data_IF_857537687698
#
_entry.id   IF_857537687698
#
_cell.length_a   1.000
_cell.length_b   1.000
_cell.length_c   1.000
_cell.angle_alpha   90.00
_cell.angle_beta   90.00
_cell.angle_gamma   90.00
#
_symmetry.space_group_name_H-M   'P 1'
#
loop_
_entity.id
_entity.type
_entity.pdbx_description
1 polymer ?
#
# COMPACT_ATOMS: atom_id res chain seq x y z
N UNK A 1 25.92 11.77 28.52
CA UNK A 1 24.95 11.06 27.69
C UNK A 1 25.08 12.05 26.52
N UNK A 2 25.00 11.82 25.44
CA UNK A 2 24.98 12.57 23.87
C UNK A 2 23.83 13.74 23.67
N UNK A 3 24.17 14.71 23.15
CA UNK A 3 23.04 14.97 22.36
C UNK A 3 22.28 14.61 21.10
N UNK A 4 21.48 14.63 21.19
CA UNK A 4 20.40 13.97 20.27
C UNK A 4 20.21 14.75 19.02
N UNK A 5 20.31 14.60 18.09
CA UNK A 5 20.49 15.32 16.46
C UNK A 5 19.32 14.28 15.69
N UNK A 6 18.16 15.22 14.48
CA UNK A 6 17.56 14.30 13.73
C UNK A 6 18.71 14.58 12.65
N UNK A 7 18.29 13.85 11.63
CA UNK A 7 19.39 13.81 10.20
C UNK A 7 18.66 14.58 9.22
N UNK A 8 19.98 15.26 8.59
CA UNK A 8 19.56 16.11 7.82
C UNK A 8 18.48 17.12 7.90
N UNK A 9 18.36 17.98 8.86
CA UNK A 9 17.49 18.72 9.11
C UNK A 9 18.26 20.36 9.43
N UNK A 10 17.57 21.12 9.22
CA UNK A 10 18.23 22.62 9.72
C UNK A 10 17.92 23.48 11.25
N UNK A 11 18.84 23.46 11.80
CA UNK A 11 18.97 24.32 12.46
C UNK A 11 18.27 23.87 13.66
N UNK A 12 19.32 23.05 13.84
CA UNK A 12 20.23 22.50 15.75
C UNK A 12 21.01 23.14 16.42
N UNK A 13 20.52 23.43 17.46
CA UNK A 13 21.23 24.47 18.58
C UNK A 13 21.97 22.91 19.53
N UNK A 14 23.58 23.02 19.20
CA UNK A 14 24.19 22.16 20.29
C UNK A 14 25.20 23.24 21.59
N UNK A 15 24.75 23.39 22.27
CA UNK A 15 25.54 23.88 23.56
C UNK A 15 27.30 23.39 23.90
N UNK A 16 28.26 24.24 23.37
CA UNK A 16 29.67 23.69 23.54
C UNK A 16 30.73 24.41 24.16
N UNK A 17 31.21 23.92 25.37
CA UNK A 17 32.11 24.30 25.91
C UNK A 17 32.11 23.60 27.47
N UNK A 18 32.07 24.39 28.65
CA UNK A 18 32.85 25.28 28.62
C UNK A 18 34.41 25.86 28.45
N UNK A 19 34.90 26.63 27.39
CA UNK A 19 36.28 27.15 27.14
C UNK A 19 37.22 27.68 28.10
N UNK A 20 37.62 27.24 29.09
CA UNK A 20 38.50 27.91 30.10
C UNK A 20 39.97 28.20 29.58
N UNK A 21 40.74 29.12 29.85
CA UNK A 21 41.82 29.84 29.75
C UNK A 21 42.82 28.90 29.50
N UNK A 22 43.77 28.24 28.78
CA UNK A 22 44.68 27.57 28.63
C UNK A 22 46.34 28.12 29.51
N UNK A 23 46.17 28.98 30.32
CA UNK A 23 47.13 29.58 31.51
C UNK A 23 46.93 28.90 32.54
N UNK A 24 45.10 29.23 33.23
CA UNK A 24 45.25 28.49 34.44
C UNK A 24 44.13 27.25 34.16
N UNK A 25 43.60 26.97 33.41
CA UNK A 25 42.72 26.20 33.15
C UNK A 25 40.87 26.24 33.72
N UNK A 26 40.71 27.56 34.29
CA UNK A 26 40.39 27.40 35.39
C UNK A 26 39.23 29.22 34.44
N UNK A 27 39.72 29.57 33.84
CA UNK A 27 39.14 31.28 33.88
C UNK A 27 38.37 31.05 32.74
N UNK A 28 37.28 31.38 32.50
CA UNK A 28 36.26 31.64 31.60
C UNK A 28 36.52 32.29 30.29
N UNK A 29 36.93 31.71 29.17
CA UNK A 29 36.63 32.39 28.06
C UNK A 29 35.81 33.02 27.39
N UNK A 30 35.18 34.57 27.44
CA UNK A 30 33.83 34.63 27.16
C UNK A 30 33.90 35.59 25.63
N UNK A 31 35.20 35.75 25.24
CA UNK A 31 35.63 36.81 24.51
C UNK A 31 35.74 36.11 23.16
N UNK A 32 35.85 34.64 23.43
CA UNK A 32 36.38 33.86 21.55
C UNK A 32 35.36 33.87 20.28
N UNK A 33 35.66 34.58 19.34
CA UNK A 33 35.51 34.17 17.80
C UNK A 33 35.74 33.15 17.54
N UNK A 34 34.73 32.33 17.29
CA UNK A 34 34.91 31.10 16.88
C UNK A 34 33.97 30.53 15.39
N UNK A 35 34.72 30.60 14.37
CA UNK A 35 34.24 30.42 13.10
C UNK A 35 33.89 29.24 12.35
N UNK A 36 33.10 28.79 11.65
CA UNK A 36 32.56 27.68 11.30
C UNK A 36 34.15 26.47 11.18
N UNK A 37 34.96 27.23 10.37
CA UNK A 37 36.26 26.41 9.95
C UNK A 37 37.24 25.88 11.27
N UNK A 38 36.76 26.61 12.65
CA UNK A 38 37.71 26.42 13.81
C UNK A 38 36.27 24.92 14.30
N UNK A 39 35.12 25.03 14.14
CA UNK A 39 34.49 23.78 14.29
C UNK A 39 34.90 22.39 13.60
N UNK A 40 35.69 21.55 14.10
CA UNK A 40 35.71 20.54 13.45
C UNK A 40 34.92 19.15 13.53
N UNK A 41 33.90 18.86 12.56
CA UNK A 41 33.58 17.70 12.74
C UNK A 41 33.83 16.29 12.16
N UNK A 42 33.86 15.32 13.07
CA UNK A 42 33.80 13.97 12.53
C UNK A 42 32.59 13.19 12.79
N UNK A 43 32.51 12.76 11.31
CA UNK A 43 31.06 12.29 10.95
C UNK A 43 31.18 10.73 11.17
N UNK A 44 30.05 9.95 11.07
CA UNK A 44 30.15 8.24 11.45
C UNK A 44 30.89 7.79 10.50
N UNK A 45 31.82 6.74 10.56
CA UNK A 45 32.62 6.32 9.61
C UNK A 45 33.49 7.39 8.68
N UNK A 46 33.79 8.57 9.16
CA UNK A 46 34.94 9.55 8.21
C UNK A 46 36.64 9.27 8.48
N UNK A 47 37.26 8.95 7.75
CA UNK A 47 38.35 8.84 8.11
C UNK A 47 38.93 10.18 7.91
N UNK A 48 38.33 11.52 8.18
CA UNK A 48 39.24 12.70 8.06
C UNK A 48 38.16 13.60 8.89
N UNK A 49 38.70 14.57 9.94
CA UNK A 49 37.76 15.60 9.98
C UNK A 49 37.05 16.80 8.87
N UNK A 50 35.80 17.21 8.92
CA UNK A 50 35.97 18.93 7.77
C UNK A 50 35.45 19.14 9.01
N UNK A 51 35.00 20.48 8.30
CA UNK A 51 34.69 22.17 8.81
C UNK A 51 33.25 21.74 9.01
N UNK A 52 32.68 22.39 9.85
CA UNK A 52 31.41 22.86 10.20
C UNK A 52 30.67 23.83 8.97
N UNK A 53 29.36 23.41 8.16
CA UNK A 53 29.05 23.81 7.08
C UNK A 53 28.78 25.57 7.32
N UNK A 54 28.38 25.72 7.89
CA UNK A 54 28.03 26.82 7.72
C UNK A 54 27.71 27.94 9.35
N UNK A 55 28.01 28.69 9.62
CA UNK A 55 28.02 29.50 10.92
C UNK A 55 29.04 29.22 11.96
N UNK A 56 29.41 30.30 12.70
CA UNK A 56 30.32 30.25 13.77
C UNK A 56 29.96 30.02 15.00
N UNK A 57 29.79 29.92 16.26
CA UNK A 57 29.55 29.67 17.57
C UNK A 57 29.52 31.02 18.18
N UNK A 58 28.12 31.14 18.96
CA UNK A 58 27.65 32.90 19.74
C UNK A 58 28.19 32.23 21.26
N UNK A 59 28.49 32.91 22.29
CA UNK A 59 28.51 33.26 23.33
C UNK A 59 27.36 33.52 24.18
N UNK A 60 27.38 31.85 25.10
CA UNK A 60 25.97 32.14 26.28
C UNK A 60 26.21 32.69 27.61
N UNK A 61 26.99 32.48 28.08
CA UNK A 61 27.45 32.29 28.85
C UNK A 61 28.84 31.65 29.76
N UNK A 62 29.45 31.96 30.86
CA UNK A 62 30.87 31.59 31.37
C UNK A 62 31.30 30.38 30.66
N UNK A 63 31.79 31.45 29.63
CA UNK A 63 32.35 30.65 28.28
C UNK A 63 31.72 28.89 28.36
N UNK A 64 30.58 29.36 28.02
CA UNK A 64 30.13 28.27 26.96
C UNK A 64 29.38 28.51 25.72
N UNK A 65 29.54 28.56 24.44
CA UNK A 65 29.03 29.09 23.65
C UNK A 65 27.82 27.96 22.94
N UNK A 66 27.24 28.31 21.68
CA UNK A 66 26.12 27.50 21.37
C UNK A 66 26.80 27.31 19.76
N UNK A 67 26.60 26.69 18.94
CA UNK A 67 26.19 26.23 17.42
C UNK A 67 25.36 25.79 16.92
N UNK A 68 24.66 26.16 15.92
CA UNK A 68 23.74 25.85 15.28
C UNK A 68 24.22 24.78 14.17
N UNK A 69 23.91 23.28 14.08
CA UNK A 69 24.48 22.29 12.93
C UNK A 69 23.04 22.30 11.90
N UNK A 70 23.56 22.12 10.79
CA UNK A 70 22.45 22.41 9.86
C UNK A 70 22.63 20.66 8.76
N UNK A 71 21.90 20.71 7.78
CA UNK A 71 21.92 19.34 7.00
C UNK A 71 22.69 19.07 6.96
N UNK A 72 23.88 19.89 6.27
CA UNK A 72 25.01 19.40 5.96
C UNK A 72 25.52 18.22 6.84
N UNK A 73 25.63 19.32 8.24
CA UNK A 73 26.78 19.04 9.10
C UNK A 73 26.09 17.66 9.53
N UNK A 74 24.74 17.50 9.72
CA UNK A 74 23.83 15.56 10.47
C UNK A 74 23.80 15.00 9.21
N UNK A 75 24.33 15.14 8.16
CA UNK A 75 24.02 14.37 6.85
C UNK A 75 24.58 12.66 7.23
N UNK A 76 24.72 12.13 7.87
CA UNK A 76 25.26 10.85 8.01
C UNK A 76 24.67 10.31 9.87
N UNK A 77 23.59 9.24 9.86
CA UNK A 77 23.15 8.81 10.83
C UNK A 77 24.48 8.38 11.70
N UNK A 78 24.21 8.22 13.15
CA UNK A 78 25.36 7.42 13.83
C UNK A 78 26.02 8.87 15.19
N UNK A 79 27.02 8.32 15.42
CA UNK A 79 28.00 9.28 16.31
C UNK A 79 28.58 10.64 15.38
N UNK A 80 28.65 11.79 16.05
CA UNK A 80 28.60 12.82 15.59
C UNK A 80 29.70 13.72 16.77
N UNK A 81 30.75 13.73 16.10
CA UNK A 81 31.93 14.07 17.44
C UNK A 81 32.38 15.79 16.78
N UNK A 82 32.58 16.56 17.54
CA UNK A 82 32.90 17.86 17.45
C UNK A 82 34.05 18.23 18.27
N UNK A 83 35.17 18.86 17.94
CA UNK A 83 36.43 19.38 18.38
C UNK A 83 36.93 20.59 18.07
N UNK A 84 37.02 21.36 18.41
CA UNK A 84 37.46 23.05 18.74
C UNK A 84 38.96 23.12 19.48
N UNK A 85 39.25 24.17 19.15
CA UNK A 85 40.85 24.83 19.85
C UNK A 85 40.61 26.02 18.87
N UNK A 86 41.05 26.74 20.42
CA UNK A 86 40.89 28.29 19.65
C UNK A 86 42.52 28.76 20.58
N UNK A 87 42.92 30.11 20.34
CA UNK A 87 44.07 30.22 20.98
C UNK A 87 43.66 30.97 22.48
N UNK A 88 44.47 30.73 22.97
CA UNK A 88 43.55 31.37 24.39
C UNK A 88 42.89 30.45 25.48
N UNK A 89 42.57 29.15 24.55
CA UNK A 89 41.70 28.31 25.63
C UNK A 89 42.00 27.10 25.38
N UNK A 90 41.95 25.98 26.51
CA UNK A 90 42.23 24.77 26.52
C UNK A 90 40.67 24.35 25.46
N UNK A 91 41.46 22.98 24.64
CA UNK A 91 40.61 22.28 23.52
C UNK A 91 39.28 21.61 24.42
N UNK A 92 38.60 22.15 23.82
CA UNK A 92 36.92 21.61 24.19
C UNK A 92 36.20 20.65 22.85
N UNK A 93 36.15 19.01 23.50
CA UNK A 93 35.09 17.83 22.61
C UNK A 93 33.85 18.34 22.78
N UNK A 94 32.74 18.04 22.30
CA UNK A 94 31.25 17.74 22.27
C UNK A 94 30.89 16.42 21.39
N UNK A 95 30.07 15.70 21.94
CA UNK A 95 29.74 14.51 21.53
C UNK A 95 28.28 14.33 21.34
N UNK A 96 27.71 14.40 19.89
CA UNK A 96 26.08 14.41 19.37
C UNK A 96 25.51 12.76 19.02
N UNK A 97 24.55 12.38 18.86
CA UNK A 97 24.35 11.65 17.77
C UNK A 97 23.38 12.15 16.79
N UNK A 98 23.49 11.97 15.67
CA UNK A 98 22.64 11.92 14.73
C UNK A 98 22.23 10.73 14.68
N UNK A 99 20.51 11.04 15.20
CA UNK A 99 19.47 9.81 15.14
C UNK A 99 19.10 9.82 13.57
N UNK A 100 18.40 8.75 13.20
CA UNK A 100 18.34 8.13 11.72
C UNK A 100 16.50 9.19 11.55
N UNK A 101 15.99 9.70 10.62
CA UNK A 101 14.57 10.20 10.64
C UNK A 101 13.29 9.38 11.45
N UNK A 102 13.76 7.91 11.39
CA UNK A 102 13.18 7.20 11.53
C UNK A 102 13.09 7.09 13.28
N UNK A 103 14.06 7.19 14.34
CA UNK A 103 14.44 6.96 15.61
C UNK A 103 13.11 7.99 16.69
N UNK A 104 12.96 8.93 16.10
CA UNK A 104 11.27 9.59 16.40
C UNK A 104 10.59 9.13 15.76
N UNK A 105 10.69 8.32 14.87
CA UNK A 105 9.39 7.49 14.31
C UNK A 105 9.54 5.96 15.01
N UNK A 106 9.73 6.05 15.83
CA UNK A 106 9.32 4.62 16.80
C UNK A 106 8.22 3.73 16.18
N UNK A 107 7.46 4.94 15.42
CA UNK A 107 6.39 4.10 14.64
C UNK A 107 6.64 4.47 12.81
N UNK A 108 6.54 3.42 12.41
CA UNK A 108 7.43 3.37 10.84
C UNK A 108 6.03 2.41 10.42
N UNK A 109 4.73 3.18 11.18
CA UNK A 109 3.26 2.49 10.78
C UNK A 109 3.00 1.52 9.41
N UNK A 110 4.29 1.72 7.94
CA UNK A 110 3.80 1.20 7.23
C UNK A 110 4.34 -0.34 7.12
N UNK A 111 4.87 -0.14 8.01
CA UNK A 111 5.64 -1.67 7.82
C UNK A 111 5.44 -2.64 9.02
N UNK A 112 4.59 -2.38 9.83
CA UNK A 112 4.30 -3.14 11.22
C UNK A 112 2.71 -3.54 11.58
N UNK A 113 2.69 -4.66 11.85
CA UNK A 113 1.12 -5.18 12.31
C UNK A 113 0.78 -4.42 13.73
N UNK A 114 -0.54 -3.50 13.49
CA UNK A 114 -1.03 -3.30 14.73
C UNK A 114 -2.37 -3.63 15.09
N UNK A 115 -1.38 -4.12 16.77
CA UNK A 115 -3.23 -4.97 17.42
C UNK A 115 -3.55 -3.94 18.01
N UNK A 116 -5.15 -4.73 18.50
CA UNK A 116 -5.78 -3.69 19.20
C UNK A 116 -7.03 -3.92 19.50
N UNK A 117 -8.04 -4.17 20.37
CA UNK A 117 -9.25 -4.33 20.96
C UNK A 117 -10.36 -3.29 20.17
N UNK A 118 -11.48 -4.28 20.03
CA UNK A 118 -12.15 -3.50 19.19
C UNK A 118 -13.41 -2.92 20.61
N UNK A 119 -13.81 -1.61 20.17
CA UNK A 119 -14.75 -0.68 21.44
C UNK A 119 -16.04 -0.38 20.95
N UNK A 120 -16.83 0.00 22.24
CA UNK A 120 -18.59 0.14 22.05
C UNK A 120 -19.27 -0.47 21.31
N UNK A 121 -19.73 -0.50 20.21
CA UNK A 121 -20.84 -1.39 19.45
C UNK A 121 -20.30 -1.58 17.91
N UNK A 122 -18.94 -2.48 18.07
CA UNK A 122 -18.65 -3.17 16.71
C UNK A 122 -19.77 -4.32 16.16
N UNK A 123 -19.73 -3.95 14.75
CA UNK A 123 -20.42 -4.79 14.05
C UNK A 123 -20.21 -5.47 12.58
N UNK A 124 -19.95 -6.43 12.32
CA UNK A 124 -19.66 -6.86 11.22
C UNK A 124 -19.14 -6.30 10.29
N UNK A 125 -19.30 -4.75 9.66
CA UNK A 125 -18.99 -3.65 8.99
C UNK A 125 -18.07 -3.01 9.30
N UNK A 126 -18.49 -2.72 10.65
CA UNK A 126 -17.76 -1.08 11.56
C UNK A 126 -16.64 -1.72 12.97
N UNK A 127 -16.03 -1.58 12.61
CA UNK A 127 -15.25 -2.15 13.86
C UNK A 127 -14.29 -0.29 14.85
N UNK A 128 -15.22 0.14 15.83
CA UNK A 128 -14.60 0.97 16.53
C UNK A 128 -13.64 0.83 17.29
N UNK A 129 -12.66 1.38 17.39
CA UNK A 129 -11.24 1.71 17.61
C UNK A 129 -11.20 2.56 18.86
N UNK A 130 -10.57 2.32 19.77
CA UNK A 130 -10.22 3.19 21.03
C UNK A 130 -9.83 2.48 22.55
N UNK A 131 -9.66 3.03 23.38
CA UNK A 131 -8.94 2.42 24.33
C UNK A 131 -9.44 1.55 25.20
N UNK A 132 -9.32 0.16 24.88
CA UNK A 132 -9.93 -0.92 25.75
C UNK A 132 -8.71 -1.64 25.70
N UNK A 133 -8.28 -2.16 27.04
CA UNK A 133 -7.48 -3.05 27.10
C UNK A 133 -5.50 -2.86 26.57
N UNK A 134 -6.17 -3.63 24.99
CA UNK A 134 -4.63 -3.06 25.01
C UNK A 134 -5.16 -3.05 23.37
N UNK A 135 -4.23 -1.17 22.93
CA UNK A 135 -4.55 -1.00 21.76
C UNK A 135 -3.02 -0.23 20.94
N UNK A 136 -2.15 -0.59 20.12
CA UNK A 136 -1.20 -0.12 19.83
C UNK A 136 -1.44 0.95 18.30
N UNK A 137 -2.71 0.61 17.80
CA UNK A 137 -3.55 1.68 16.79
C UNK A 137 -3.44 3.51 17.73
N UNK A 138 -3.03 4.37 16.34
CA UNK A 138 -3.44 5.96 17.01
C UNK A 138 -4.82 6.20 16.57
N UNK A 139 -5.35 6.74 17.47
CA UNK A 139 -6.87 7.53 17.49
C UNK A 139 -6.63 8.71 16.10
N UNK A 140 -6.67 8.39 15.00
CA UNK A 140 -6.26 9.75 14.04
C UNK A 140 -7.36 10.58 14.29
N UNK A 141 -7.49 11.60 13.89
CA UNK A 141 -8.77 12.47 13.62
C UNK A 141 -8.61 12.88 12.01
N UNK A 142 -7.83 12.19 10.83
CA UNK A 142 -8.20 12.21 9.65
C UNK A 142 -8.80 11.09 9.26
N UNK A 143 -9.35 11.40 8.06
CA UNK A 143 -10.60 10.79 7.63
C UNK A 143 -9.44 9.75 6.60
N UNK A 144 -9.76 8.53 6.28
CA UNK A 144 -8.67 7.74 5.51
C UNK A 144 -7.76 7.27 5.70
N UNK A 145 -7.26 7.42 7.25
CA UNK A 145 -6.11 7.54 7.95
C UNK A 145 -5.35 5.99 7.73
N UNK A 146 -6.36 4.73 7.78
CA UNK A 146 -6.22 3.29 7.65
C UNK A 146 -6.95 2.76 6.26
N UNK A 147 -7.04 3.22 5.07
CA UNK A 147 -7.77 2.13 4.15
C UNK A 147 -6.80 2.22 3.42
N UNK A 148 -6.91 0.96 3.23
CA UNK A 148 -6.34 -0.29 2.38
C UNK A 148 -5.40 -1.30 2.94
N UNK A 149 -5.66 -0.79 4.16
CA UNK A 149 -4.97 -2.11 5.13
C UNK A 149 -5.80 -3.50 5.57
N UNK A 150 -5.37 -4.82 5.73
CA UNK A 150 -6.39 -5.88 6.25
C UNK A 150 -6.39 -5.60 7.62
N UNK A 151 -7.59 -6.07 7.95
CA UNK A 151 -8.21 -6.50 8.97
C UNK A 151 -8.00 -8.25 9.43
N UNK A 152 -7.59 -8.66 10.40
CA UNK A 152 -7.41 -9.96 10.79
C UNK A 152 -8.25 -9.66 11.78
N UNK A 153 -9.38 -10.66 12.31
CA UNK A 153 -9.56 -10.79 13.55
C UNK A 153 -8.95 -12.09 14.59
N UNK A 154 -8.23 -11.86 15.37
CA UNK A 154 -7.82 -13.04 16.71
C UNK A 154 -8.68 -13.40 17.22
N UNK A 155 -9.88 -13.22 17.61
CA UNK A 155 -10.82 -13.63 18.47
C UNK A 155 -11.64 -15.18 18.37
N UNK A 156 -12.18 -14.95 16.95
CA UNK A 156 -12.76 -15.95 16.38
C UNK A 156 -12.79 -16.27 14.74
N UNK A 157 -12.15 -17.16 14.19
CA UNK A 157 -12.00 -18.14 12.93
C UNK A 157 -11.24 -16.72 12.00
N UNK A 158 -10.13 -16.31 12.43
CA UNK A 158 -9.17 -15.98 11.54
C UNK A 158 -9.37 -15.23 10.32
N UNK A 159 -10.64 -14.75 10.54
CA UNK A 159 -11.10 -13.73 9.11
C UNK A 159 -10.53 -12.52 8.91
N UNK A 160 -10.48 -12.21 7.51
CA UNK A 160 -9.61 -11.52 7.36
C UNK A 160 -10.39 -10.48 6.58
N UNK A 161 -10.58 -8.83 6.29
CA UNK A 161 -11.39 -8.36 5.60
C UNK A 161 -10.40 -6.88 5.25
N UNK A 162 -11.00 -5.93 4.18
CA UNK A 162 -10.15 -4.56 4.18
C UNK A 162 -10.52 -3.32 4.97
N UNK A 163 -9.68 -2.78 4.98
CA UNK A 163 -10.31 -1.29 5.45
C UNK A 163 -10.42 -0.30 4.22
N UNK A 164 -12.15 -0.29 4.29
CA UNK A 164 -12.36 0.33 2.93
C UNK A 164 -12.30 2.26 3.22
N UNK A 165 -12.72 2.37 4.67
CA UNK A 165 -13.16 3.92 4.81
C UNK A 165 -12.36 4.06 6.32
N UNK A 166 -12.06 4.82 6.84
CA UNK A 166 -12.06 5.46 8.75
C UNK A 166 -12.02 6.72 8.85
N UNK A 167 -13.34 6.99 9.64
CA UNK A 167 -13.75 8.22 10.05
C UNK A 167 -12.85 8.38 11.70
N UNK A 168 -12.16 9.63 10.86
CA UNK A 168 -11.26 10.20 12.38
C UNK A 168 -11.99 10.84 13.14
N UNK A 169 -13.60 11.10 12.87
CA UNK A 169 -14.31 11.92 14.15
C UNK A 169 -14.56 11.46 15.28
N UNK A 170 -15.50 9.58 14.29
CA UNK A 170 -15.88 8.78 15.41
C UNK A 170 -14.57 7.44 15.66
N UNK A 171 -13.52 7.52 15.32
CA UNK A 171 -12.77 6.46 15.49
C UNK A 171 -13.08 5.47 15.16
N UNK A 172 -13.63 5.07 13.53
CA UNK A 172 -14.35 3.68 13.16
C UNK A 172 -13.80 3.64 12.05
N UNK A 173 -13.44 2.29 11.81
CA UNK A 173 -13.01 1.63 10.58
C UNK A 173 -14.20 0.83 9.89
N UNK A 174 -14.26 1.06 8.73
CA UNK A 174 -15.60 0.90 7.79
C UNK A 174 -14.33 -0.59 6.77
N UNK A 175 -15.26 -2.03 7.04
CA UNK A 175 -14.26 -2.95 6.46
C UNK A 175 -15.31 -3.78 5.17
N UNK A 176 -14.48 -4.11 4.28
CA UNK A 176 -15.44 -4.62 3.59
C UNK A 176 -14.55 -5.79 2.97
N UNK A 177 -15.00 -7.03 2.84
CA UNK A 177 -16.28 -7.96 2.78
C UNK A 177 -16.10 -8.14 4.63
N UNK A 178 -17.91 -7.71 4.85
CA UNK A 178 -18.27 -8.35 6.26
C UNK A 178 -17.63 -9.39 7.15
N UNK A 179 -17.17 -9.19 8.13
CA UNK A 179 -16.66 -10.75 9.38
C UNK A 179 -17.98 -11.45 9.11
N UNK A 180 -17.66 -12.43 9.13
CA UNK A 180 -18.93 -13.62 9.17
C UNK A 180 -19.47 -13.87 10.64
N UNK A 181 -19.16 -13.23 11.56
CA UNK A 181 -19.40 -12.71 12.86
C UNK A 181 -19.67 -11.16 13.10
N UNK A 182 -20.63 -11.28 14.34
CA UNK A 182 -20.51 -9.54 15.01
C UNK A 182 -19.91 -9.68 15.94
N UNK A 183 -18.81 -9.38 15.86
CA UNK A 183 -17.87 -8.70 16.94
C UNK A 183 -18.32 -8.20 17.93
N UNK A 184 -17.55 -8.31 19.62
CA UNK A 184 -17.61 -7.23 20.65
C UNK A 184 -16.80 -6.61 21.13
N UNK A 185 -17.29 -5.68 22.03
CA UNK A 185 -16.40 -4.98 22.45
C UNK A 185 -15.66 -5.58 23.48
N UNK A 186 -14.13 -5.13 23.08
CA UNK A 186 -13.09 -6.28 23.80
C UNK A 186 -12.59 -7.34 23.36
N UNK A 187 -12.71 -7.31 21.84
CA UNK A 187 -12.62 -8.44 20.66
C UNK A 187 -11.26 -7.70 20.22
N UNK A 188 -9.99 -8.69 20.28
CA UNK A 188 -9.28 -8.45 19.52
C UNK A 188 -8.63 -8.56 17.84
N UNK A 189 -7.90 -7.73 17.26
CA UNK A 189 -7.79 -7.60 15.75
C UNK A 189 -6.54 -6.89 15.72
N UNK A 190 -6.38 -7.14 14.45
CA UNK A 190 -4.77 -7.19 13.90
C UNK A 190 -4.72 -6.17 12.62
N UNK A 191 -4.38 -5.11 12.24
CA UNK A 191 -4.47 -4.17 11.15
C UNK A 191 -2.98 -5.55 10.85
N UNK A 192 -2.54 -5.46 9.27
CA UNK A 192 -1.68 -5.55 8.63
C UNK A 192 -1.94 -4.59 7.74
N UNK A 193 -0.16 -4.18 7.19
CA UNK A 193 -0.11 -2.97 6.23
C UNK A 193 -0.26 -4.06 5.07
N UNK A 194 -0.99 -3.13 4.66
CA UNK A 194 -1.33 -3.10 2.96
C UNK A 194 -2.03 -1.95 1.87
N UNK A 195 -1.03 -2.25 0.58
CA UNK A 195 -1.13 -1.41 -0.24
C UNK A 195 -2.78 -1.82 -0.55
N UNK A 196 -3.67 -0.92 -0.87
CA UNK A 196 -4.99 -1.26 -1.13
C UNK A 196 -4.57 -2.14 -2.74
N UNK A 197 -4.92 -3.32 -2.20
CA UNK A 197 -4.98 -5.01 -3.16
C UNK A 197 -6.11 -4.87 -4.02
N UNK A 198 -6.30 -3.81 -5.01
CA UNK A 198 -6.87 -3.46 -6.47
C UNK A 198 -6.35 -4.94 -6.99
N UNK A 199 -6.86 -5.63 -7.49
CA UNK A 199 -6.41 -6.56 -8.88
C UNK A 199 -6.20 -5.53 -9.69
N UNK A 200 -5.17 -5.15 -10.34
CA UNK A 200 -4.68 -4.70 -11.49
C UNK A 200 -5.87 -4.68 -12.46
N UNK A 201 -5.89 -3.97 -12.94
CA UNK A 201 -6.93 -4.07 -14.05
C UNK A 201 -5.77 -4.74 -15.08
N UNK A 202 -6.85 -5.67 -15.85
CA UNK A 202 -6.39 -6.72 -16.26
C UNK A 202 -5.76 -8.33 -15.61
N UNK A 203 -5.43 -7.96 -14.32
CA UNK A 203 -5.26 -9.06 -13.57
C UNK A 203 -5.43 -10.69 -14.05
N UNK A 204 -6.68 -10.37 -14.02
CA UNK A 204 -7.61 -11.62 -14.42
C UNK A 204 -7.66 -11.74 -15.96
N UNK A 205 -6.83 -12.57 -16.48
CA UNK A 205 -6.48 -12.57 -18.37
C UNK A 205 -7.25 -13.66 -18.48
N UNK A 206 -7.36 -14.38 -19.43
CA UNK A 206 -7.65 -15.04 -20.33
C UNK A 206 -6.60 -16.10 -20.23
N UNK A 207 -5.41 -15.99 -20.20
CA UNK A 207 -4.40 -16.62 -20.01
C UNK A 207 -4.43 -17.38 -17.95
N UNK A 208 -4.86 -16.39 -16.92
CA UNK A 208 -5.18 -16.92 -15.63
C UNK A 208 -6.36 -17.43 -15.36
N UNK A 209 -7.23 -17.91 -16.53
CA UNK A 209 -8.17 -18.71 -16.25
C UNK A 209 -7.58 -19.93 -16.72
N UNK A 210 -7.75 -20.94 -16.02
CA UNK A 210 -6.89 -22.63 -16.90
C UNK A 210 -8.07 -23.01 -17.26
N UNK A 211 -7.03 -23.59 -19.11
CA UNK A 211 -7.71 -24.22 -19.51
C UNK A 211 -9.06 -25.39 -19.34
N UNK A 212 -9.86 -24.91 -19.61
CA UNK A 212 -11.28 -25.80 -19.27
C UNK A 212 -11.92 -25.41 -17.95
N UNK A 213 -11.45 -24.06 -17.12
CA UNK A 213 -11.92 -23.55 -15.98
C UNK A 213 -13.16 -23.37 -16.16
N UNK A 214 -13.66 -23.16 -17.19
CA UNK A 214 -15.42 -23.39 -17.50
C UNK A 214 -15.92 -24.62 -18.38
N UNK A 215 -15.87 -25.67 -18.07
CA UNK A 215 -16.14 -26.95 -18.63
C UNK A 215 -17.69 -26.44 -19.18
N UNK A 216 -17.74 -27.67 -19.99
CA UNK A 216 -19.10 -27.06 -20.72
C UNK A 216 -20.33 -27.81 -19.71
N UNK A 217 -19.81 -28.73 -19.10
CA UNK A 217 -20.98 -29.20 -17.41
C UNK A 217 -21.16 -28.10 -17.07
N UNK A 218 -20.16 -26.98 -16.79
CA UNK A 218 -21.00 -25.89 -15.58
C UNK A 218 -21.57 -24.97 -16.16
N UNK A 219 -21.29 -24.65 -17.63
CA UNK A 219 -22.14 -23.87 -18.71
C UNK A 219 -23.78 -24.21 -19.27
N UNK A 220 -23.64 -25.53 -19.19
CA UNK A 220 -24.42 -26.27 -19.34
C UNK A 220 -26.20 -26.74 -18.63
N UNK A 221 -26.23 -25.91 -17.64
CA UNK A 221 -27.44 -25.61 -16.74
C UNK A 221 -28.03 -24.19 -17.76
N UNK A 222 -27.39 -22.99 -17.93
CA UNK A 222 -27.80 -21.73 -18.37
C UNK A 222 -28.20 -22.00 -19.52
N UNK A 223 -27.55 -22.61 -20.65
CA UNK A 223 -27.16 -22.26 -22.17
C UNK A 223 -27.64 -23.43 -23.04
N UNK A 224 -28.17 -24.53 -22.30
CA UNK A 224 -28.66 -25.79 -23.13
C UNK A 224 -30.48 -25.23 -23.31
N UNK A 225 -31.11 -24.56 -22.74
CA UNK A 225 -32.58 -24.39 -22.72
C UNK A 225 -32.30 -22.99 -23.95
N UNK A 226 -31.86 -22.13 -23.74
CA UNK A 226 -32.14 -21.02 -24.82
C UNK A 226 -31.66 -21.05 -26.08
N UNK A 227 -30.53 -21.38 -26.12
CA UNK A 227 -29.45 -21.89 -27.36
C UNK A 227 -30.07 -22.69 -28.05
N UNK A 228 -30.50 -24.31 -27.21
CA UNK A 228 -31.07 -25.48 -28.16
C UNK A 228 -32.22 -25.18 -28.77
N UNK A 229 -33.22 -24.09 -28.06
CA UNK A 229 -34.71 -23.37 -28.78
C UNK A 229 -34.32 -23.25 -29.87
N UNK A 230 -33.39 -22.01 -29.90
CA UNK A 230 -33.26 -21.40 -31.00
C UNK A 230 -32.84 -21.97 -32.59
N UNK A 231 -31.81 -22.85 -32.59
CA UNK A 231 -30.86 -23.40 -33.74
C UNK A 231 -32.11 -24.62 -34.70
N UNK A 232 -33.31 -25.39 -34.23
CA UNK A 232 -33.93 -26.43 -34.54
C UNK A 232 -32.77 -27.53 -34.14
N UNK A 233 -33.49 -28.87 -33.18
CA UNK A 233 -31.92 -29.58 -33.30
C UNK A 233 -32.10 -30.36 -34.50
N UNK A 234 -30.60 -30.59 -34.84
CA UNK A 234 -30.34 -31.20 -36.10
C UNK A 234 -31.08 -32.05 -36.89
N UNK A 235 -31.15 -33.19 -35.97
CA UNK A 235 -32.25 -34.10 -36.29
C UNK A 235 -33.57 -33.49 -36.98
N UNK A 236 -34.28 -32.40 -36.30
CA UNK A 236 -35.39 -31.91 -36.71
C UNK A 236 -35.25 -31.28 -38.26
N UNK A 237 -33.98 -30.21 -38.23
CA UNK A 237 -33.58 -30.29 -39.74
C UNK A 237 -33.20 -31.29 -40.76
N UNK A 238 -32.69 -32.89 -40.36
CA UNK A 238 -32.27 -33.88 -40.92
C UNK A 238 -33.68 -34.32 -40.92
N UNK A 239 -34.93 -34.46 -40.23
CA UNK A 239 -36.19 -35.28 -40.69
C UNK A 239 -36.80 -34.08 -41.83
N UNK A 240 -36.52 -33.01 -41.72
CA UNK A 240 -37.46 -31.90 -42.48
C UNK A 240 -36.86 -32.17 -44.10
N UNK A 241 -34.94 -32.32 -44.06
CA UNK A 241 -34.56 -32.42 -45.43
C UNK A 241 -35.08 -33.99 -45.98
N UNK A 242 -35.06 -35.20 -45.17
CA UNK A 242 -35.03 -36.32 -45.72
C UNK A 242 -36.54 -36.63 -45.75
N UNK A 243 -37.92 -35.81 -45.22
CA UNK A 243 -39.46 -35.50 -45.84
C UNK A 243 -39.00 -34.86 -47.28
N UNK A 244 -38.64 -33.81 -47.69
CA UNK A 244 -38.37 -33.28 -48.83
C UNK A 244 -37.62 -33.85 -49.87
N UNK A 245 -36.50 -34.52 -49.55
CA UNK A 245 -36.04 -35.56 -50.18
C UNK A 245 -37.03 -36.27 -50.98
N UNK A 246 -37.96 -36.68 -49.87
CA UNK A 246 -38.80 -37.97 -50.34
C UNK A 246 -39.48 -37.60 -51.03
N UNK A 247 -40.72 -36.15 -51.34
CA UNK A 247 -41.84 -36.15 -51.80
C UNK A 247 -41.33 -35.60 -52.96
N UNK A 248 -39.72 -34.58 -53.38
CA UNK A 248 -39.84 -34.46 -54.40
C UNK A 248 -39.06 -35.60 -55.64
N UNK A 249 -38.71 -36.90 -54.88
CA UNK A 249 -38.76 -38.14 -55.74
C UNK A 249 -39.84 -38.68 -56.41
N UNK A 250 -40.43 -38.32 -55.25
CA UNK A 250 -42.02 -38.75 -55.52
C UNK A 250 -42.80 -38.24 -56.61
N UNK A 251 -42.65 -36.52 -56.35
CA UNK A 251 -43.02 -35.67 -57.48
C UNK A 251 -42.47 -35.73 -58.73
N UNK A 252 -41.35 -36.16 -59.06
CA UNK A 252 -40.34 -36.23 -60.23
C UNK A 252 -40.84 -37.32 -60.99
N UNK A 253 -40.40 -38.70 -60.02
CA UNK A 253 -41.85 -39.76 -60.60
C UNK A 253 -42.91 -39.87 -61.28
N UNK A 254 -43.40 -38.73 -60.65
CA UNK A 254 -44.67 -38.19 -61.72
C UNK A 254 -44.45 -37.53 -62.53
N UNK A 255 -43.93 -37.06 -62.55
CA UNK A 255 -43.79 -35.49 -63.38
C UNK A 255 -42.89 -36.61 -64.73
N UNK A 256 -42.25 -37.32 -64.53
CA UNK A 256 -41.62 -38.13 -65.68
C UNK A 256 -42.35 -38.76 -66.54
N UNK A 257 -43.08 -39.43 -65.92
CA UNK A 257 -44.55 -40.15 -66.56
C UNK A 257 -45.60 -39.21 -67.42
N UNK A 258 -45.52 -37.92 -67.36
CA UNK A 258 -46.42 -37.10 -67.66
C UNK A 258 -45.53 -36.33 -68.95
N UNK A 259 -44.19 -36.33 -68.56
CA UNK A 259 -42.98 -35.89 -69.94
C UNK A 259 -43.39 -36.37 -71.32
N UNK A 260 -43.40 -38.22 -71.16
CA UNK A 260 -43.53 -38.48 -72.38
C UNK A 260 -45.36 -38.56 -73.13
N UNK A 261 -46.47 -38.49 -72.08
CA UNK A 261 -47.74 -38.37 -72.21
C UNK A 261 -48.18 -37.17 -72.87
N UNK A 262 -47.53 -36.14 -72.73
CA UNK A 262 -47.70 -34.30 -73.48
C UNK A 262 -47.12 -34.34 -74.10
N UNK A 263 -47.65 -33.51 -75.23
CA UNK A 263 -46.99 -32.63 -76.34
C UNK A 263 -47.28 -30.84 -76.38
N UNK A 264 -46.40 -30.41 -76.66
CA UNK A 264 -46.61 -28.80 -76.94
C UNK A 264 -46.66 -28.34 -78.06
N UNK A 265 -48.00 -28.16 -78.08
CA UNK A 265 -48.53 -27.80 -79.45
C UNK A 265 -48.13 -26.28 -80.08
N UNK A 266 -47.45 -25.26 -79.02
CA UNK A 266 -46.43 -24.25 -80.03
C UNK A 266 -47.43 -23.03 -78.62
N UNK A 267 -48.46 -23.51 -78.21
CA UNK A 267 -49.34 -22.92 -76.89
C UNK A 267 -49.62 -23.27 -75.87
N UNK A 268 -50.18 -24.39 -75.32
CA UNK A 268 -50.44 -25.23 -74.40
C UNK A 268 -49.78 -26.82 -74.72
N UNK A 269 -49.66 -27.10 -73.46
CA UNK A 269 -49.24 -28.84 -73.00
C UNK A 269 -51.18 -30.03 -73.23
N UNK A 270 -50.69 -30.12 -74.41
CA UNK A 270 -51.32 -31.63 -74.79
C UNK A 270 -51.51 -32.92 -74.57
N UNK A 271 -52.28 -33.80 -74.05
CA UNK A 271 -51.63 -34.97 -73.91
C UNK A 271 -51.82 -35.76 -75.72
N UNK A 272 -51.10 -36.17 -75.71
CA UNK A 272 -50.78 -37.34 -77.15
C UNK A 272 -51.57 -38.11 -76.99
#
# INVERSE_FOLDING_TARGET
>A
MAIELDHATVSQEVPIGPFLSDTDGKTAQTGLTIANTDIKLWKSGATTLVNKNSGGATHMANGVYYATLDATDTSLVGPLVGFIHMAGALPVKFECRVKQPTENVEYNYWRHCLFFDATGTPTATTIPIGAVGYSDLPAWTTNGAYVGMMLLSLYQYSAVSRVTAYNGATKTLTIDPPLPFTPSSGDSFMLLPGAPGVLADGAITAAKIAADAFTAAKFAALVTTELQSGLATAAALDAVDNFVDTEVAAIKAVTDKLDPALEFDGAEYRYM
#
